data_IF_348520042870
#
_entry.id   IF_348520042870
#
_cell.length_a   1.000
_cell.length_b   1.000
_cell.length_c   1.000
_cell.angle_alpha   90.00
_cell.angle_beta   90.00
_cell.angle_gamma   90.00
#
_symmetry.space_group_name_H-M   'P 1'
#
loop_
_entity.id
_entity.type
_entity.pdbx_description
1 polymer ?
#
# COMPACT_ATOMS: atom_id res chain seq x y z
N UNK A 1 -13.18 -5.65 4.48
CA UNK A 1 -13.78 -6.06 3.26
C UNK A 1 -14.16 -7.43 2.53
N UNK A 2 -15.35 -7.73 3.00
CA UNK A 2 -15.11 -9.27 2.50
C UNK A 2 -15.13 -9.60 1.04
N UNK A 3 -14.30 -10.17 0.68
CA UNK A 3 -14.62 -10.43 -1.23
C UNK A 3 -15.62 -11.49 -1.13
N UNK A 4 -16.47 -10.75 -2.03
CA UNK A 4 -18.08 -11.43 -2.53
C UNK A 4 -17.28 -12.57 -3.13
N UNK A 5 -17.23 -13.62 -2.81
CA UNK A 5 -17.25 -14.85 -3.76
C UNK A 5 -18.13 -15.14 -4.31
N UNK A 6 -17.78 -15.18 -5.87
CA UNK A 6 -18.82 -15.34 -6.57
C UNK A 6 -19.46 -17.00 -7.18
N UNK A 7 -20.91 -17.13 -6.57
CA UNK A 7 -21.57 -18.10 -6.53
C UNK A 7 -21.23 -18.94 -7.94
N UNK A 8 -21.19 -19.94 -7.82
CA UNK A 8 -20.54 -21.15 -8.89
C UNK A 8 -21.44 -20.95 -10.55
N UNK A 9 -22.82 -20.92 -9.73
CA UNK A 9 -23.99 -20.72 -10.64
C UNK A 9 -23.92 -19.20 -11.72
N UNK A 10 -23.20 -17.98 -11.11
CA UNK A 10 -23.27 -16.78 -11.25
C UNK A 10 -22.09 -16.97 -12.47
N UNK A 11 -21.20 -17.63 -11.92
CA UNK A 11 -20.13 -17.57 -12.47
C UNK A 11 -19.71 -18.42 -14.37
N UNK A 12 -20.79 -19.22 -13.97
CA UNK A 12 -21.12 -20.00 -15.52
C UNK A 12 -22.01 -19.54 -16.11
N UNK A 13 -22.90 -18.33 -15.26
CA UNK A 13 -23.48 -17.57 -16.19
C UNK A 13 -23.13 -16.51 -16.84
N UNK A 14 -22.03 -15.62 -16.31
CA UNK A 14 -21.09 -14.79 -16.95
C UNK A 14 -20.43 -15.54 -18.12
N UNK A 15 -20.08 -16.57 -17.83
CA UNK A 15 -18.64 -17.22 -19.02
C UNK A 15 -19.80 -17.67 -19.85
N UNK A 16 -20.96 -18.12 -19.73
CA UNK A 16 -21.86 -18.45 -21.53
C UNK A 16 -22.31 -17.44 -22.17
N UNK A 17 -22.16 -15.87 -21.25
CA UNK A 17 -22.37 -14.56 -22.16
C UNK A 17 -21.01 -14.00 -22.56
N UNK A 18 -20.22 -15.21 -22.79
CA UNK A 18 -18.66 -14.58 -22.45
C UNK A 18 -17.72 -14.00 -22.18
N UNK A 19 -18.59 -13.91 -20.82
CA UNK A 19 -17.87 -12.68 -19.85
C UNK A 19 -16.92 -13.59 -18.87
N UNK A 20 -15.38 -13.27 -19.33
CA UNK A 20 -14.69 -13.78 -18.01
C UNK A 20 -14.84 -12.90 -16.56
N UNK A 21 -15.09 -13.58 -15.88
CA UNK A 21 -14.98 -12.98 -14.79
C UNK A 21 -13.35 -12.50 -13.85
N UNK A 22 -12.65 -11.95 -13.46
CA UNK A 22 -11.48 -11.40 -13.01
C UNK A 22 -11.62 -11.60 -11.48
N UNK A 23 -11.27 -12.74 -10.65
CA UNK A 23 -11.26 -13.08 -9.39
C UNK A 23 -9.77 -12.62 -8.97
N UNK A 24 -10.12 -12.21 -7.26
CA UNK A 24 -8.32 -11.65 -6.87
C UNK A 24 -7.97 -12.85 -6.33
N UNK A 25 -6.78 -13.08 -6.53
CA UNK A 25 -6.23 -14.45 -5.63
C UNK A 25 -6.28 -13.87 -4.13
N UNK A 26 -6.97 -14.43 -3.27
CA UNK A 26 -6.34 -14.73 -1.97
C UNK A 26 -5.81 -15.95 -1.32
N UNK A 27 -4.49 -15.30 -0.78
CA UNK A 27 -3.13 -15.55 -0.71
C UNK A 27 -4.31 -17.20 0.90
N UNK A 28 -3.89 -17.92 0.33
CA UNK A 28 -3.85 -19.27 1.00
C UNK A 28 -2.99 -19.36 2.05
N UNK A 29 -3.95 -18.84 3.30
CA UNK A 29 -2.36 -19.07 4.68
C UNK A 29 -2.20 -20.82 4.42
N UNK A 30 -1.50 -21.07 4.58
CA UNK A 30 -0.51 -22.39 4.81
C UNK A 30 -0.85 -22.14 6.12
N UNK A 31 -1.78 -22.92 6.90
CA UNK A 31 -2.15 -23.46 7.59
C UNK A 31 -1.21 -24.80 8.18
N UNK A 32 -0.10 -24.21 9.12
CA UNK A 32 1.09 -24.56 10.11
C UNK A 32 0.07 -25.47 11.02
N UNK A 33 -0.17 -26.78 10.67
CA UNK A 33 -0.57 -27.48 11.94
C UNK A 33 0.12 -27.11 13.54
N UNK A 34 -0.74 -27.06 14.48
CA UNK A 34 0.02 -26.14 15.71
C UNK A 34 0.29 -27.55 16.96
N UNK A 35 1.21 -27.84 17.07
CA UNK A 35 1.91 -28.89 18.29
C UNK A 35 0.91 -27.95 19.65
N UNK A 36 -0.07 -29.53 20.05
CA UNK A 36 -0.60 -29.24 21.19
C UNK A 36 0.07 -28.97 22.61
N UNK A 37 -1.06 -28.18 23.28
CA UNK A 37 -0.45 -27.86 24.95
C UNK A 37 0.55 -26.63 25.72
N UNK A 38 -0.03 -25.44 26.35
CA UNK A 38 -0.67 -25.69 27.62
C UNK A 38 -1.64 -24.04 27.79
N UNK A 39 -2.14 -23.95 28.28
CA UNK A 39 -2.88 -22.71 29.14
C UNK A 39 -1.57 -22.02 30.00
N UNK A 40 -1.57 -20.30 29.82
CA UNK A 40 -1.03 -19.91 30.63
C UNK A 40 -0.51 -18.02 29.88
N UNK A 41 -1.10 -17.31 30.23
CA UNK A 41 0.23 -15.69 29.71
C UNK A 41 -0.52 -15.03 29.09
N UNK A 42 -1.18 -13.74 29.11
CA UNK A 42 -1.31 -13.09 27.96
C UNK A 42 -0.18 -11.92 27.66
N UNK A 43 -0.34 -12.36 26.37
CA UNK A 43 0.32 -11.19 25.70
C UNK A 43 -0.04 -11.06 24.26
N UNK A 44 -0.39 -9.81 23.91
CA UNK A 44 -0.76 -8.83 22.18
C UNK A 44 -1.27 -10.00 21.23
N UNK A 45 -2.45 -10.09 20.81
CA UNK A 45 -2.80 -9.81 19.96
C UNK A 45 -2.38 -8.58 18.89
N UNK A 46 -1.21 -8.67 18.44
CA UNK A 46 -0.21 -7.60 17.65
C UNK A 46 0.42 -8.19 16.58
N UNK A 47 -0.20 -7.64 15.42
CA UNK A 47 0.25 -7.55 14.13
C UNK A 47 0.98 -8.53 13.75
N UNK A 48 0.67 -9.21 13.35
CA UNK A 48 1.39 -9.34 11.60
C UNK A 48 0.35 -8.67 10.28
N UNK A 49 0.80 -7.21 10.84
CA UNK A 49 1.13 -6.81 10.20
C UNK A 49 2.72 -6.80 9.52
N UNK A 50 2.37 -6.89 7.89
CA UNK A 50 3.68 -6.72 7.08
C UNK A 50 4.67 -5.72 7.26
N UNK A 51 5.64 -6.24 7.89
CA UNK A 51 6.68 -4.79 7.78
C UNK A 51 7.19 -4.53 6.44
N UNK A 52 6.20 -3.55 6.25
CA UNK A 52 6.40 -3.08 4.93
C UNK A 52 7.31 -2.46 4.58
N UNK A 53 8.20 -2.91 3.72
CA UNK A 53 9.41 -2.08 3.47
C UNK A 53 9.12 -0.44 3.73
N UNK A 54 8.16 -0.46 2.71
CA UNK A 54 7.29 0.58 1.79
C UNK A 54 5.88 0.55 2.40
N UNK A 55 5.44 1.70 2.69
CA UNK A 55 4.19 2.60 2.80
C UNK A 55 3.29 3.85 2.24
N UNK A 56 3.23 3.95 1.35
CA UNK A 56 1.94 4.83 0.51
C UNK A 56 1.18 5.82 0.87
N UNK A 57 1.12 7.10 0.91
CA UNK A 57 0.10 7.80 1.83
C UNK A 57 -0.62 8.20 0.56
N UNK A 58 -2.51 8.18 0.61
CA UNK A 58 -3.07 8.81 -0.70
C UNK A 58 -3.89 9.59 -0.24
N UNK A 59 -4.75 10.57 -0.56
CA UNK A 59 -5.17 11.63 -0.66
C UNK A 59 -6.81 10.47 -0.98
N UNK A 60 -7.64 10.91 -0.04
CA UNK A 60 -8.93 9.80 0.12
C UNK A 60 -10.06 10.24 -1.47
N UNK A 61 -9.62 11.06 -1.99
CA UNK A 61 -10.52 11.74 -2.84
C UNK A 61 -9.34 11.60 -4.58
N UNK A 62 -9.10 10.98 -4.37
CA UNK A 62 -7.81 10.68 -5.13
C UNK A 62 -8.70 10.32 -6.50
N UNK A 63 -8.64 11.10 -8.03
CA UNK A 63 -9.51 10.17 -8.85
C UNK A 63 -8.74 8.97 -9.61
N UNK A 64 -9.90 7.89 -9.96
CA UNK A 64 -9.57 7.07 -10.36
C UNK A 64 -8.58 6.28 -11.30
N UNK A 65 -8.49 7.75 -12.10
CA UNK A 65 -7.10 7.63 -13.45
C UNK A 65 -5.89 8.09 -12.54
N UNK A 66 -5.83 8.60 -11.98
CA UNK A 66 -4.29 9.16 -11.15
C UNK A 66 -4.11 7.74 -10.66
N UNK A 67 -5.25 7.24 -9.65
CA UNK A 67 -4.40 5.58 -9.16
C UNK A 67 -4.46 4.83 -9.87
N UNK A 68 -4.68 4.52 -11.40
CA UNK A 68 -4.40 3.71 -11.75
C UNK A 68 -2.77 4.38 -12.48
N UNK A 69 -2.47 5.19 -13.28
CA UNK A 69 -1.41 5.09 -13.61
C UNK A 69 -0.19 5.25 -12.08
N UNK A 70 -0.57 5.21 -11.06
CA UNK A 70 0.02 5.16 -9.79
C UNK A 70 0.71 3.70 -9.92
N UNK A 71 -0.68 3.16 -9.88
CA UNK A 71 -0.37 1.70 -9.35
C UNK A 71 0.20 0.68 -10.53
N UNK A 72 0.28 1.31 -11.97
CA UNK A 72 1.36 0.91 -12.86
C UNK A 72 2.53 1.73 -12.73
N UNK A 73 2.82 2.58 -12.24
CA UNK A 73 3.85 3.50 -11.98
C UNK A 73 4.95 2.35 -10.70
N UNK A 74 4.28 2.15 -9.54
CA UNK A 74 4.40 1.27 -8.29
C UNK A 74 4.81 -0.06 -8.82
N UNK A 75 3.82 -0.67 -9.58
CA UNK A 75 4.48 -1.95 -10.25
C UNK A 75 5.57 -1.81 -11.31
N UNK A 76 5.90 -1.35 -12.21
CA UNK A 76 7.04 -0.79 -12.97
C UNK A 76 7.94 -0.80 -12.20
N UNK A 77 8.30 -0.35 -11.03
CA UNK A 77 9.36 -0.15 -10.10
C UNK A 77 10.17 -1.23 -9.38
N UNK A 78 8.90 -2.03 -9.21
CA UNK A 78 9.69 -3.77 -8.67
C UNK A 78 8.46 -4.59 -7.36
N UNK A 79 8.40 -5.35 -6.84
CA UNK A 79 8.11 -6.18 -6.24
C UNK A 79 7.69 -5.11 -4.85
N UNK A 80 8.64 -4.78 -4.25
CA UNK A 80 9.15 -4.36 -2.85
C UNK A 80 7.77 -3.21 -2.68
N UNK A 81 8.03 -2.08 -4.06
CA UNK A 81 7.02 -1.03 -3.70
C UNK A 81 6.11 -1.14 -4.86
N UNK A 82 5.50 -2.47 -5.40
CA UNK A 82 4.26 -2.67 -6.05
C UNK A 82 3.53 -3.41 -4.68
N UNK A 83 3.97 -3.86 -3.69
CA UNK A 83 3.48 -4.83 -2.95
C UNK A 83 3.00 -3.35 -1.27
N UNK A 84 3.80 -2.57 -1.29
CA UNK A 84 3.48 -1.39 -0.57
C UNK A 84 2.19 -1.25 0.11
N UNK A 85 1.88 -1.02 1.50
CA UNK A 85 0.85 -0.91 2.14
C UNK A 85 0.02 0.35 1.45
N UNK A 86 -1.11 0.63 1.24
CA UNK A 86 -1.30 2.09 0.96
C UNK A 86 -2.75 2.59 1.98
N UNK A 87 -2.30 4.20 2.46
CA UNK A 87 -3.17 4.60 3.56
C UNK A 87 -4.01 5.69 2.98
N UNK A 88 -5.26 5.72 3.03
CA UNK A 88 -5.59 6.99 2.50
C UNK A 88 -5.98 7.75 3.81
N UNK A 89 -5.78 8.81 3.49
CA UNK A 89 -5.98 10.32 4.54
C UNK A 89 -7.33 10.84 4.18
N UNK A 90 -7.90 11.29 4.71
CA UNK A 90 -8.78 12.06 4.78
C UNK A 90 -9.63 13.00 5.38
N UNK A 91 -9.40 14.78 5.27
CA UNK A 91 -9.36 15.79 5.54
C UNK A 91 -8.06 15.68 7.14
N UNK A 92 -6.97 15.37 6.65
CA UNK A 92 -5.82 15.48 7.38
C UNK A 92 -5.41 14.03 8.56
N UNK A 93 -6.46 13.37 8.35
CA UNK A 93 -6.07 12.27 9.50
C UNK A 93 -6.22 10.84 8.42
N UNK A 94 -5.14 10.15 8.87
CA UNK A 94 -5.40 8.51 8.40
C UNK A 94 -6.26 7.83 9.06
N UNK A 95 -6.72 7.34 7.85
CA UNK A 95 -7.96 6.04 7.91
C UNK A 95 -7.41 4.97 9.20
N UNK A 96 -5.93 4.51 9.10
CA UNK A 96 -5.36 3.60 9.50
C UNK A 96 -4.02 3.93 10.08
N UNK A 97 -4.06 3.11 11.58
CA UNK A 97 -2.48 3.45 12.04
C UNK A 97 -1.53 3.08 11.01
N UNK A 98 -0.41 4.25 10.97
CA UNK A 98 0.98 3.66 10.05
C UNK A 98 1.61 2.72 10.14
N UNK A 99 2.07 1.83 9.70
CA UNK A 99 3.01 0.51 10.05
C UNK A 99 4.20 1.10 10.24
N UNK A 100 5.12 0.77 10.79
CA UNK A 100 6.81 1.04 10.83
C UNK A 100 6.86 0.71 9.71
N UNK A 101 7.72 1.68 8.53
CA UNK A 101 8.27 1.22 7.57
C UNK A 101 9.32 1.90 7.14
N UNK A 102 10.35 1.54 6.07
CA UNK A 102 11.82 1.96 5.63
C UNK A 102 11.31 3.05 5.40
N UNK A 103 10.69 3.13 4.12
CA UNK A 103 10.33 4.23 3.17
C UNK A 103 8.42 4.50 2.91
N UNK A 104 8.28 6.01 3.20
CA UNK A 104 7.41 6.57 3.27
C UNK A 104 7.26 7.06 1.77
N UNK A 105 6.18 6.37 1.30
CA UNK A 105 5.89 7.66 -0.44
C UNK A 105 4.96 8.41 -0.06
N UNK A 106 4.96 9.81 0.34
CA UNK A 106 3.62 10.69 0.52
C UNK A 106 2.63 11.53 -0.94
N UNK A 107 1.77 11.64 -1.07
CA UNK A 107 1.39 12.41 -2.46
C UNK A 107 0.89 13.28 -1.71
N UNK A 108 1.55 14.54 -1.97
CA UNK A 108 1.02 15.81 -1.44
C UNK A 108 0.98 16.33 0.10
N UNK A 109 1.15 17.83 0.28
CA UNK A 109 1.39 18.02 1.19
C UNK A 109 0.39 18.02 2.63
N UNK A 110 -0.73 17.92 2.52
CA UNK A 110 -1.75 17.46 3.51
C UNK A 110 -1.54 16.23 4.22
N UNK A 111 -1.27 14.88 3.25
CA UNK A 111 -0.78 13.62 3.74
C UNK A 111 0.25 13.65 4.36
N UNK A 112 1.66 14.67 4.30
CA UNK A 112 3.03 14.88 4.96
C UNK A 112 2.45 15.38 6.28
N UNK A 113 1.43 16.27 6.23
CA UNK A 113 1.57 16.90 7.42
C UNK A 113 0.69 15.46 8.34
N UNK A 114 -0.50 15.43 8.17
CA UNK A 114 -0.77 14.20 8.62
C UNK A 114 0.02 12.77 9.13
N UNK A 115 1.39 12.33 8.18
CA UNK A 115 2.07 11.67 8.90
C UNK A 115 2.50 12.20 10.02
N UNK A 116 3.61 13.29 9.69
CA UNK A 116 4.16 14.12 10.69
C UNK A 116 3.46 14.13 12.13
N UNK A 117 1.87 14.33 12.09
CA UNK A 117 1.31 14.34 13.36
C UNK A 117 1.40 12.65 14.44
N UNK A 118 1.27 11.28 13.14
CA UNK A 118 0.88 10.09 13.83
C UNK A 118 2.10 9.43 13.85
N UNK A 119 3.31 9.73 13.36
CA UNK A 119 4.83 8.82 13.10
C UNK A 119 4.74 9.61 14.50
N UNK A 120 5.41 8.69 15.16
CA UNK A 120 6.86 9.00 15.92
C UNK A 120 7.92 8.83 15.75
N UNK A 121 8.53 10.32 16.76
CA UNK A 121 9.74 10.96 16.46
C UNK A 121 11.27 9.67 16.20
N UNK A 122 11.17 9.22 16.60
CA UNK A 122 12.35 8.00 16.25
C UNK A 122 11.98 7.69 14.94
N UNK A 123 10.64 7.15 14.72
CA UNK A 123 10.29 6.90 13.07
C UNK A 123 10.79 7.45 12.00
N UNK A 124 10.16 8.69 12.52
CA UNK A 124 10.43 9.56 11.62
C UNK A 124 12.19 9.99 11.20
N UNK A 125 12.87 9.85 12.05
CA UNK A 125 14.05 10.11 11.91
C UNK A 125 14.84 8.95 10.95
N UNK A 126 14.55 7.53 11.18
CA UNK A 126 14.99 6.70 10.82
C UNK A 126 14.61 6.48 9.53
N UNK A 127 13.48 6.92 9.37
CA UNK A 127 13.07 6.27 7.97
C UNK A 127 13.07 7.18 6.90
N UNK A 128 12.95 7.11 5.70
CA UNK A 128 12.99 7.92 3.96
C UNK A 128 11.63 8.59 3.77
N UNK A 129 11.41 9.46 3.91
CA UNK A 129 10.34 9.84 3.66
C UNK A 129 10.23 10.85 2.04
N UNK A 130 9.51 10.40 1.12
CA UNK A 130 9.68 10.87 -0.34
C UNK A 130 8.36 11.83 -0.57
N UNK A 131 8.30 12.97 -0.19
CA UNK A 131 7.15 13.83 -0.90
C UNK A 131 7.14 13.70 -2.58
N UNK A 132 5.97 13.43 -2.69
CA UNK A 132 5.50 13.32 -4.16
C UNK A 132 4.54 14.50 -4.29
N UNK A 133 4.68 14.72 -5.94
CA UNK A 133 2.89 15.60 -6.22
C UNK A 133 1.79 14.84 -6.20
N UNK A 134 0.92 15.71 -5.57
CA UNK A 134 -0.71 15.18 -5.28
C UNK A 134 -1.06 14.61 -6.91
N UNK A 135 -1.79 13.44 -6.34
CA UNK A 135 -1.97 12.33 -8.10
C UNK A 135 -3.20 13.35 -9.47
N UNK A 136 -3.60 14.45 -8.64
CA UNK A 136 -4.16 15.32 -9.60
C UNK A 136 -3.23 15.72 -10.33
N UNK A 137 -2.26 16.51 -9.81
CA UNK A 137 -1.21 17.26 -10.65
C UNK A 137 -0.17 16.23 -11.70
N UNK A 138 -0.19 15.18 -11.11
CA UNK A 138 0.08 13.82 -12.02
C UNK A 138 -0.16 14.01 -13.33
N UNK A 139 -1.17 13.87 -13.61
CA UNK A 139 -2.18 14.39 -14.80
C UNK A 139 -1.65 15.47 -15.45
N UNK A 140 -1.51 16.16 -14.64
CA UNK A 140 -1.57 17.68 -15.74
C UNK A 140 -0.16 17.77 -16.75
N UNK A 141 0.74 16.73 -16.49
CA UNK A 141 1.55 17.14 -17.71
C UNK A 141 3.11 15.90 -17.63
N UNK A 142 3.81 16.28 -18.28
CA UNK A 142 4.87 15.10 -18.76
C UNK A 142 5.76 15.64 -16.74
N UNK A 143 6.16 16.69 -16.91
CA UNK A 143 6.86 17.04 -15.74
C UNK A 143 6.75 16.10 -14.03
N UNK A 144 5.43 16.38 -13.71
CA UNK A 144 5.01 15.26 -13.03
C UNK A 144 5.07 13.56 -12.83
N UNK A 145 5.09 13.67 -14.43
CA UNK A 145 5.48 11.96 -14.48
C UNK A 145 7.12 11.61 -13.92
N UNK A 146 7.68 12.54 -14.55
CA UNK A 146 9.42 12.50 -14.32
C UNK A 146 9.54 12.79 -13.01
N UNK A 147 9.09 13.62 -11.68
CA UNK A 147 9.11 13.41 -10.48
C UNK A 147 8.62 12.67 -10.05
N UNK A 148 7.35 11.93 -10.45
CA UNK A 148 7.13 10.42 -10.09
C UNK A 148 8.44 9.51 -9.80
N UNK A 149 8.40 9.64 -11.35
CA UNK A 149 9.69 8.31 -11.52
C UNK A 149 11.15 8.53 -10.83
N UNK A 150 11.24 9.49 -10.77
CA UNK A 150 12.75 10.11 -9.95
C UNK A 150 12.73 9.88 -8.77
N UNK A 151 11.24 10.18 -7.60
CA UNK A 151 10.97 9.94 -6.42
C UNK A 151 10.81 8.27 -6.49
N UNK A 152 10.16 7.46 -7.00
CA UNK A 152 10.29 5.94 -7.27
C UNK A 152 11.47 5.34 -7.25
N UNK A 153 12.52 5.92 -8.20
CA UNK A 153 13.72 5.30 -8.39
C UNK A 153 14.51 5.63 -7.27
N UNK A 154 14.89 6.63 -6.41
CA UNK A 154 15.12 7.35 -5.41
C UNK A 154 14.95 5.94 -4.41
N UNK A 155 13.42 5.52 -3.93
CA UNK A 155 12.67 5.19 -2.97
C UNK A 155 13.27 3.63 -3.45
N UNK A 156 13.55 3.29 -4.60
CA UNK A 156 13.82 1.78 -4.88
C UNK A 156 15.53 1.73 -4.36
N UNK A 157 16.24 2.40 -4.37
CA UNK A 157 17.36 2.37 -4.36
C UNK A 157 18.02 2.61 -2.55
N UNK A 158 17.03 3.39 -1.76
CA UNK A 158 17.01 3.34 -0.34
C UNK A 158 16.76 1.63 0.12
N UNK A 159 15.42 1.22 -0.52
CA UNK A 159 14.91 0.17 -0.58
C UNK A 159 16.13 -0.94 -0.63
N UNK A 160 16.78 -0.77 -1.44
CA UNK A 160 17.87 -2.24 -2.10
C UNK A 160 19.22 -1.67 -1.20
N UNK A 161 19.25 -0.39 -0.56
CA UNK A 161 20.63 -0.42 -0.04
C UNK A 161 20.16 -0.88 1.61
N UNK A 162 19.15 -1.12 1.96
CA UNK A 162 18.58 -0.98 3.38
C UNK A 162 18.04 -2.88 3.77
N UNK A 163 18.46 -3.52 2.14
CA UNK A 163 18.02 -4.94 2.32
C UNK A 163 18.80 -5.88 2.03
N UNK A 164 20.11 -5.68 1.47
CA UNK A 164 21.24 -6.09 0.86
C UNK A 164 22.41 -7.01 2.66
#
# INVERSE_FOLDING_TARGET
>A
MAAVALDTRRRAALQAMGITPWVLRQRAEVELAPPAVDEGVAVAARESQPRGRCVVLLPAAAEARALDLLGRALTACGAEIARAGRIRVADGQLSETVPHAAVYLVFGQAQAHALGCELPAAVMSEAHIALVDEPAALLSGADGKRRLWAALRQARRVLGARGG
#
